data_IF_940568944110
#
_entry.id   IF_940568944110
#
_cell.length_a   1.000
_cell.length_b   1.000
_cell.length_c   1.000
_cell.angle_alpha   90.00
_cell.angle_beta   90.00
_cell.angle_gamma   90.00
#
_symmetry.space_group_name_H-M   'P 1'
#
loop_
_entity.id
_entity.type
_entity.pdbx_description
1 polymer ?
#
# COMPACT_ATOMS: atom_id res chain seq x y z
N UNK A 1 10.88 7.24 20.12
CA UNK A 1 11.52 5.96 18.90
C UNK A 1 10.11 6.30 18.07
N UNK A 2 9.94 6.64 16.84
CA UNK A 2 8.57 7.07 16.44
C UNK A 2 7.35 5.97 16.02
N UNK A 3 8.31 4.40 16.07
CA UNK A 3 6.98 3.68 15.90
C UNK A 3 7.52 2.60 17.14
N UNK A 4 5.88 2.23 17.48
CA UNK A 4 5.43 1.46 18.70
C UNK A 4 5.71 -0.25 18.76
N UNK A 5 6.92 -0.87 19.35
CA UNK A 5 6.63 -2.31 19.42
C UNK A 5 5.28 -3.17 19.52
N UNK A 6 5.72 -4.05 18.45
CA UNK A 6 4.47 -4.89 18.02
C UNK A 6 5.00 -6.59 17.96
N UNK A 7 4.54 -6.79 18.98
CA UNK A 7 4.96 -8.47 19.05
C UNK A 7 4.21 -9.48 17.72
N UNK A 8 3.20 -8.96 17.20
CA UNK A 8 3.24 -9.79 16.31
C UNK A 8 3.47 -9.50 14.84
N UNK A 9 4.01 -8.69 14.82
CA UNK A 9 4.92 -8.51 13.14
C UNK A 9 5.84 -9.02 12.20
N UNK A 10 5.86 -10.39 13.24
CA UNK A 10 7.10 -11.21 12.63
C UNK A 10 6.12 -11.99 12.13
N UNK A 11 4.92 -12.41 12.79
CA UNK A 11 4.23 -13.43 12.46
C UNK A 11 2.96 -12.53 10.81
N UNK A 12 3.00 -11.60 10.95
CA UNK A 12 2.21 -10.73 9.65
C UNK A 12 3.08 -10.71 8.82
N UNK A 13 4.31 -10.59 9.19
CA UNK A 13 5.37 -10.81 7.91
C UNK A 13 5.37 -11.89 6.68
N UNK A 14 5.25 -12.85 7.83
CA UNK A 14 5.13 -14.23 7.10
C UNK A 14 3.36 -14.66 6.74
N UNK A 15 2.60 -14.33 7.48
CA UNK A 15 1.48 -14.28 6.95
C UNK A 15 1.14 -13.89 5.72
N UNK A 16 1.31 -12.17 5.81
CA UNK A 16 1.30 -11.70 4.44
C UNK A 16 1.93 -11.95 3.08
N UNK A 17 3.02 -13.00 3.37
CA UNK A 17 4.49 -12.98 2.35
C UNK A 17 3.70 -14.45 1.78
N UNK A 18 3.11 -15.45 2.86
CA UNK A 18 2.30 -16.79 2.26
C UNK A 18 1.20 -16.37 1.33
N UNK A 19 0.47 -15.27 1.99
CA UNK A 19 -1.12 -14.75 0.96
C UNK A 19 -0.54 -14.53 0.14
N UNK A 20 0.45 -13.19 -0.15
CA UNK A 20 0.80 -12.57 -1.85
C UNK A 20 1.43 -13.76 -3.02
N UNK A 21 2.34 -15.20 -2.31
CA UNK A 21 2.74 -16.00 -2.91
C UNK A 21 1.80 -16.82 -3.64
N UNK A 22 0.80 -17.06 -2.70
CA UNK A 22 -0.11 -17.73 -3.05
C UNK A 22 -0.80 -17.22 -4.30
N UNK A 23 -1.33 -16.22 -4.51
CA UNK A 23 -2.02 -15.43 -4.97
C UNK A 23 -1.26 -14.94 -6.38
N UNK A 24 0.13 -15.08 -6.57
CA UNK A 24 1.00 -14.47 -7.49
C UNK A 24 1.04 -15.72 -8.28
N UNK A 25 1.62 -17.50 -7.51
CA UNK A 25 1.06 -18.11 -8.08
C UNK A 25 0.12 -18.49 -8.74
N UNK A 26 -1.42 -18.36 -8.52
CA UNK A 26 -2.37 -18.65 -9.19
C UNK A 26 -3.10 -17.46 -10.38
N UNK A 27 -2.22 -16.44 -10.82
CA UNK A 27 -2.30 -15.43 -11.28
C UNK A 27 -1.30 -16.05 -12.60
N UNK A 28 0.10 -16.09 -11.69
CA UNK A 28 0.55 -16.91 -13.16
C UNK A 28 0.41 -18.09 -13.71
N UNK A 29 -0.29 -18.78 -12.99
CA UNK A 29 -0.65 -20.08 -13.41
C UNK A 29 -2.09 -20.10 -14.29
N UNK A 30 -2.78 -18.28 -14.52
CA UNK A 30 -4.05 -18.30 -15.44
C UNK A 30 -5.15 -19.14 -14.79
N UNK A 31 -5.10 -19.65 -13.08
CA UNK A 31 -5.98 -20.74 -12.70
C UNK A 31 -7.96 -20.36 -12.76
N UNK A 32 -8.36 -21.26 -13.15
CA UNK A 32 -10.03 -20.30 -13.56
C UNK A 32 -10.50 -19.77 -12.06
N UNK A 33 -9.94 -20.38 -11.23
CA UNK A 33 -10.21 -19.63 -9.67
C UNK A 33 -10.50 -18.41 -9.49
N UNK A 34 -9.31 -17.62 -10.15
CA UNK A 34 -8.65 -16.33 -10.33
C UNK A 34 -9.66 -15.30 -11.15
N UNK A 35 -10.24 -16.13 -12.43
CA UNK A 35 -11.15 -15.59 -13.59
C UNK A 35 -12.06 -15.26 -12.98
N UNK A 36 -12.74 -16.31 -11.87
CA UNK A 36 -14.04 -16.31 -11.52
C UNK A 36 -14.02 -15.17 -10.36
N UNK A 37 -13.28 -15.17 -9.92
CA UNK A 37 -12.81 -14.01 -8.52
C UNK A 37 -13.07 -12.52 -9.33
N UNK A 38 -12.02 -12.40 -10.48
CA UNK A 38 -11.82 -10.77 -11.12
C UNK A 38 -13.46 -10.69 -12.07
N UNK A 39 -14.25 -11.51 -12.10
CA UNK A 39 -14.89 -11.28 -13.39
C UNK A 39 -16.54 -10.87 -12.58
N UNK A 40 -16.19 -11.97 -11.22
CA UNK A 40 -17.51 -11.63 -10.12
C UNK A 40 -17.30 -10.55 -9.31
N UNK A 41 -16.04 -10.12 -9.12
CA UNK A 41 -15.79 -8.98 -8.83
C UNK A 41 -16.18 -7.42 -9.74
N UNK A 42 -15.59 -7.56 -10.84
CA UNK A 42 -16.21 -6.60 -11.28
C UNK A 42 -17.84 -6.50 -11.66
N UNK A 43 -18.32 -7.40 -12.16
CA UNK A 43 -20.04 -7.81 -11.93
C UNK A 43 -20.50 -6.96 -11.10
N UNK A 44 -20.15 -7.63 -9.48
CA UNK A 44 -20.63 -6.42 -8.29
C UNK A 44 -20.42 -5.12 -8.47
N UNK A 45 -19.10 -4.96 -8.79
CA UNK A 45 -18.69 -3.52 -8.58
C UNK A 45 -19.38 -2.49 -9.52
N UNK A 46 -19.68 -3.19 -10.78
CA UNK A 46 -19.98 -2.63 -11.75
C UNK A 46 -21.70 -2.51 -11.92
N UNK A 47 -21.95 -3.43 -11.53
CA UNK A 47 -23.57 -3.60 -12.12
C UNK A 47 -24.69 -3.51 -10.86
N UNK A 48 -24.29 -3.93 -9.66
CA UNK A 48 -24.87 -4.20 -8.48
C UNK A 48 -24.26 -3.21 -7.15
N UNK A 49 -23.91 -2.17 -7.59
CA UNK A 49 -23.69 -1.05 -6.45
C UNK A 49 -24.81 -0.06 -6.84
N UNK A 50 -25.35 0.06 -5.37
CA UNK A 50 -26.29 0.94 -5.44
C UNK A 50 -26.21 2.70 -5.57
N UNK A 51 -26.56 3.16 -6.26
CA UNK A 51 -26.13 4.96 -6.60
C UNK A 51 -25.61 5.45 -5.41
N UNK A 52 -26.22 5.30 -3.85
CA UNK A 52 -26.08 6.02 -2.95
C UNK A 52 -23.99 5.48 -2.73
N UNK A 53 -23.83 4.42 -2.85
CA UNK A 53 -22.05 3.99 -2.39
C UNK A 53 -21.39 4.46 -3.56
N UNK A 54 -22.65 4.55 -5.20
CA UNK A 54 -21.53 4.87 -6.45
C UNK A 54 -21.17 6.22 -5.89
N UNK A 55 -21.68 6.85 -5.33
CA UNK A 55 -20.82 8.45 -5.21
C UNK A 55 -19.54 8.45 -4.65
N UNK A 56 -19.62 7.50 -3.31
CA UNK A 56 -18.28 7.39 -2.27
C UNK A 56 -17.67 6.70 -3.08
N UNK A 57 -17.91 5.75 -4.51
CA UNK A 57 -16.82 5.03 -5.19
C UNK A 57 -15.83 6.66 -6.05
N UNK A 58 -16.68 7.10 -6.35
CA UNK A 58 -16.09 8.13 -7.46
C UNK A 58 -15.39 9.21 -6.73
N UNK A 59 -15.41 9.63 -5.01
CA UNK A 59 -14.99 10.30 -4.42
C UNK A 59 -13.45 9.60 -4.19
N UNK A 60 -13.59 8.16 -3.95
CA UNK A 60 -12.42 7.61 -3.67
C UNK A 60 -11.42 7.13 -4.97
N UNK A 61 -12.40 7.79 -6.42
CA UNK A 61 -11.94 7.85 -7.24
C UNK A 61 -10.83 8.84 -7.79
N UNK A 62 -11.51 9.87 -6.64
CA UNK A 62 -10.37 11.03 -7.48
C UNK A 62 -9.08 11.15 -6.65
N UNK A 63 -8.60 10.48 -5.59
CA UNK A 63 -7.82 10.73 -4.76
C UNK A 63 -6.49 9.24 -5.72
N UNK A 64 -7.53 8.41 -6.54
CA UNK A 64 -6.66 7.15 -6.87
C UNK A 64 -5.84 7.17 -8.20
N UNK A 65 -5.19 8.80 -8.10
CA UNK A 65 -4.38 9.22 -9.29
C UNK A 65 -2.80 9.38 -8.70
N UNK A 66 -2.06 9.27 -9.60
CA UNK A 66 -0.95 9.47 -9.63
C UNK A 66 -0.29 11.06 -9.08
N UNK A 67 -0.57 11.67 -9.65
CA UNK A 67 -0.85 13.16 -9.67
C UNK A 67 -1.48 13.89 -8.11
N UNK A 68 -1.93 12.92 -7.50
CA UNK A 68 -2.64 13.65 -6.26
C UNK A 68 -1.53 12.81 -5.13
N UNK A 69 -1.08 11.29 -5.53
CA UNK A 69 -0.32 10.60 -4.60
C UNK A 69 1.46 11.01 -4.75
N UNK A 70 1.58 11.52 -5.43
CA UNK A 70 3.24 12.14 -5.69
C UNK A 70 2.83 13.28 -4.41
N UNK A 71 2.59 14.67 -5.22
CA UNK A 71 2.35 15.72 -4.54
C UNK A 71 2.21 15.20 -2.81
N UNK A 72 1.35 14.12 -2.50
CA UNK A 72 1.06 13.93 -1.24
C UNK A 72 2.02 13.05 -0.38
N UNK A 73 3.20 12.61 -0.92
CA UNK A 73 3.86 12.04 -0.63
C UNK A 73 5.17 13.08 -0.27
N UNK A 74 5.07 13.88 -0.97
CA UNK A 74 6.12 15.23 -1.30
C UNK A 74 5.67 16.11 0.09
N UNK A 75 4.67 16.15 0.42
CA UNK A 75 4.45 16.61 1.82
C UNK A 75 4.39 16.32 3.10
N UNK A 76 4.29 15.00 2.82
CA UNK A 76 4.09 14.15 3.84
C UNK A 76 5.75 13.66 4.48
N UNK A 77 6.97 13.80 3.53
CA UNK A 77 8.12 14.03 3.75
C UNK A 77 8.34 15.73 4.06
N UNK A 78 8.08 16.59 3.71
CA UNK A 78 8.80 17.64 4.20
C UNK A 78 8.31 17.91 5.35
N UNK A 79 6.68 17.30 6.10
CA UNK A 79 6.36 17.42 7.23
C UNK A 79 7.11 16.35 8.08
N UNK A 80 8.21 15.67 7.60
CA UNK A 80 8.81 14.82 8.38
C UNK A 80 10.20 15.68 8.67
N UNK A 81 10.49 16.47 7.57
CA UNK A 81 11.19 17.02 7.50
C UNK A 81 11.56 18.22 8.76
N UNK A 82 10.50 18.95 8.89
CA UNK A 82 9.98 19.68 9.69
C UNK A 82 10.30 19.73 11.11
N UNK A 83 9.53 18.26 11.10
CA UNK A 83 9.25 17.65 12.29
C UNK A 83 10.77 17.47 13.29
N UNK A 84 11.97 17.55 12.28
CA UNK A 84 12.79 16.78 12.81
C UNK A 84 13.02 15.74 12.82
N UNK A 85 12.64 14.92 11.72
CA UNK A 85 12.80 13.57 11.54
C UNK A 85 13.36 13.14 10.25
N UNK A 86 14.40 13.23 10.33
CA UNK A 86 15.36 13.50 8.83
C UNK A 86 15.22 11.89 8.66
N UNK A 87 15.93 11.42 9.51
CA UNK A 87 15.96 9.62 9.26
C UNK A 87 14.95 8.73 8.88
N UNK A 88 13.52 9.41 9.19
CA UNK A 88 12.06 8.83 9.16
C UNK A 88 12.21 9.05 7.98
N UNK A 89 12.02 10.50 7.09
CA UNK A 89 11.86 10.99 5.95
C UNK A 89 12.81 9.73 5.08
N UNK A 90 13.99 9.96 4.95
CA UNK A 90 14.73 9.21 3.63
C UNK A 90 13.96 7.91 3.96
N UNK A 91 13.64 7.24 5.20
CA UNK A 91 13.40 6.19 5.39
C UNK A 91 12.15 5.97 4.58
N UNK A 92 11.09 6.77 4.47
CA UNK A 92 9.98 6.94 3.80
C UNK A 92 10.35 6.43 2.28
N UNK A 93 10.89 8.19 1.98
CA UNK A 93 11.60 7.95 0.28
C UNK A 93 12.10 6.87 -0.18
N UNK A 94 13.02 6.04 0.71
CA UNK A 94 13.72 4.80 0.01
C UNK A 94 13.10 3.67 0.25
N UNK A 95 11.79 3.76 0.64
CA UNK A 95 11.01 2.71 1.17
C UNK A 95 10.04 2.60 0.25
N UNK A 96 9.10 4.12 -0.45
CA UNK A 96 8.12 3.60 -1.26
C UNK A 96 9.26 3.88 -2.94
N UNK A 97 10.13 4.28 -3.11
CA UNK A 97 11.21 3.89 -4.25
C UNK A 97 11.21 2.52 -4.56
N UNK A 98 11.79 1.86 -3.66
CA UNK A 98 12.25 0.17 -3.29
C UNK A 98 10.80 -0.66 -3.61
N UNK A 99 9.60 -0.29 -3.06
CA UNK A 99 8.15 -1.13 -3.54
C UNK A 99 8.07 -0.41 -4.42
N UNK A 100 8.25 0.47 -5.33
CA UNK A 100 7.82 0.84 -6.79
C UNK A 100 8.69 -0.22 -7.17
N UNK A 101 9.79 -0.19 -7.55
CA UNK A 101 10.83 -1.18 -8.17
C UNK A 101 10.60 -2.46 -8.21
N UNK A 102 10.32 -2.91 -6.83
CA UNK A 102 9.79 -4.52 -6.64
C UNK A 102 8.72 -4.70 -7.39
N UNK A 103 7.60 -3.86 -7.11
CA UNK A 103 6.05 -4.35 -7.55
C UNK A 103 6.35 -3.80 -8.88
N UNK A 104 7.23 -3.59 -10.26
CA UNK A 104 7.30 -3.22 -11.09
C UNK A 104 7.86 -4.64 -11.68
N UNK A 105 9.16 -5.41 -10.66
CA UNK A 105 9.48 -6.71 -11.49
C UNK A 105 8.66 -7.45 -11.04
N UNK A 106 7.89 -7.46 -10.19
CA UNK A 106 6.74 -8.99 -10.02
C UNK A 106 5.78 -8.99 -10.95
N UNK A 107 5.34 -7.66 -11.56
CA UNK A 107 4.93 -7.36 -12.69
C UNK A 107 4.71 -8.33 -13.51
N UNK A 108 6.15 -7.74 -14.03
CA UNK A 108 6.83 -8.37 -15.26
C UNK A 108 6.80 -9.37 -14.97
N UNK A 109 7.32 -9.99 -13.93
CA UNK A 109 7.59 -11.60 -14.12
C UNK A 109 6.08 -12.06 -13.85
N UNK A 110 4.86 -11.77 -13.32
CA UNK A 110 4.04 -12.33 -13.06
C UNK A 110 3.13 -12.14 -14.69
N UNK A 111 3.21 -11.45 -15.47
CA UNK A 111 2.22 -10.96 -16.56
C UNK A 111 3.23 -11.25 -17.78
N UNK A 112 4.41 -11.77 -18.37
CA UNK A 112 5.29 -11.64 -19.22
C UNK A 112 4.57 -12.94 -19.61
N UNK A 113 4.15 -13.07 -20.77
CA UNK A 113 3.31 -14.13 -21.72
C UNK A 113 4.24 -14.16 -23.03
N UNK A 114 4.61 -15.44 -23.70
CA UNK A 114 5.24 -15.52 -24.70
C UNK A 114 4.90 -16.15 -25.70
N UNK A 115 3.33 -17.15 -26.00
CA UNK A 115 2.68 -17.50 -26.30
C UNK A 115 2.55 -16.99 -27.88
N UNK A 116 2.09 -15.65 -27.62
CA UNK A 116 1.96 -14.81 -29.09
C UNK A 116 3.12 -13.55 -29.39
N UNK A 117 3.81 -13.76 -28.75
CA UNK A 117 5.07 -12.23 -28.47
C UNK A 117 5.39 -12.03 -27.38
N UNK A 118 5.94 -10.92 -27.30
CA UNK A 118 6.01 -10.04 -26.07
C UNK A 118 4.67 -9.61 -25.25
N UNK A 119 3.72 -9.88 -24.55
CA UNK A 119 2.83 -9.09 -24.17
C UNK A 119 3.32 -8.98 -22.78
N UNK A 120 2.78 -7.49 -22.02
CA UNK A 120 2.67 -7.51 -20.59
C UNK A 120 1.28 -7.23 -20.76
N UNK A 121 0.57 -7.81 -19.14
CA UNK A 121 -0.68 -7.86 -19.04
C UNK A 121 -0.66 -7.52 -18.08
N UNK A 122 -2.29 -6.61 -17.79
CA UNK A 122 -2.40 -5.58 -16.49
C UNK A 122 -1.39 -5.52 -14.74
N UNK A 123 -0.73 -4.80 -14.89
CA UNK A 123 0.12 -4.75 -13.41
C UNK A 123 -0.09 -5.27 -12.09
N UNK A 124 0.22 -6.44 -12.07
CA UNK A 124 -0.39 -7.18 -10.32
C UNK A 124 0.94 -7.28 -9.63
N UNK A 125 1.20 -6.79 -8.28
CA UNK A 125 0.32 -6.12 -7.93
C UNK A 125 0.27 -4.51 -8.45
N UNK A 126 -1.35 -3.56 -8.28
CA UNK A 126 -1.18 -2.64 -8.35
C UNK A 126 -0.39 -1.56 -8.27
N UNK A 127 0.40 -1.20 -9.01
CA UNK A 127 1.56 -0.05 -7.90
C UNK A 127 0.65 1.50 -7.49
N UNK A 128 0.11 1.69 -7.99
CA UNK A 128 -0.87 3.05 -7.76
C UNK A 128 -1.74 3.03 -6.08
N UNK A 129 -2.05 1.41 -6.17
CA UNK A 129 -2.72 1.39 -4.59
C UNK A 129 -1.98 0.83 -3.89
N UNK A 130 -1.03 0.43 -3.75
CA UNK A 130 -0.05 -0.05 -3.23
C UNK A 130 1.03 1.13 -2.91
N UNK A 131 1.20 2.07 -3.30
CA UNK A 131 1.55 3.28 -2.37
C UNK A 131 0.95 4.22 -1.96
N UNK A 132 -0.49 4.20 -2.20
CA UNK A 132 -1.24 4.99 -1.46
C UNK A 132 -1.45 3.97 0.37
N UNK A 133 -1.35 2.46 0.01
CA UNK A 133 -1.66 1.89 1.15
C UNK A 133 -0.15 2.39 2.17
N UNK A 134 0.73 2.48 1.52
CA UNK A 134 2.03 2.58 2.09
C UNK A 134 2.15 4.61 3.25
N UNK A 135 1.52 5.29 1.99
CA UNK A 135 1.09 6.43 2.45
C UNK A 135 0.53 6.36 3.59
N UNK A 136 -0.84 6.09 3.60
CA UNK A 136 -1.60 6.16 4.87
C UNK A 136 -1.58 4.92 5.35
N UNK A 137 -0.74 4.07 5.77
CA UNK A 137 -0.04 3.32 6.66
C UNK A 137 0.98 4.23 7.49
N UNK A 138 1.75 5.44 6.71
CA UNK A 138 2.33 6.40 7.05
C UNK A 138 1.55 7.11 8.08
N UNK A 139 0.91 7.97 7.43
CA UNK A 139 0.10 8.79 8.13
C UNK A 139 -0.74 8.03 9.29
N UNK A 140 -1.10 6.83 9.02
CA UNK A 140 -1.82 6.28 10.87
C UNK A 140 -0.81 5.89 11.73
N UNK A 141 0.54 5.27 11.39
CA UNK A 141 0.92 4.87 12.54
C UNK A 141 2.21 5.76 13.17
N UNK A 142 2.63 6.56 12.21
CA UNK A 142 3.62 7.45 12.32
C UNK A 142 3.20 8.99 12.56
N UNK A 143 2.15 9.33 12.16
CA UNK A 143 2.36 11.10 12.03
C UNK A 143 0.90 11.00 13.19
N UNK A 144 -0.08 10.15 13.02
CA UNK A 144 -1.45 10.30 13.82
C UNK A 144 -1.25 10.23 15.30
N UNK A 145 -0.39 8.99 15.76
CA UNK A 145 -0.41 8.81 17.29
C UNK A 145 0.73 10.18 17.88
N UNK A 146 1.22 10.75 17.36
CA UNK A 146 2.31 12.52 17.49
C UNK A 146 1.41 13.16 17.47
N UNK A 147 -0.03 13.35 16.38
CA UNK A 147 -1.17 14.66 16.43
C UNK A 147 -1.96 14.44 17.59
N UNK A 148 -3.05 13.13 17.89
CA UNK A 148 -3.61 12.99 18.18
C UNK A 148 -3.68 11.90 19.48
N UNK A 149 -3.77 12.53 20.59
CA UNK A 149 -3.68 11.81 21.52
C UNK A 149 -4.83 10.87 22.25
N UNK A 150 -5.61 11.30 21.59
CA UNK A 150 -7.27 10.21 21.52
C UNK A 150 -7.10 9.30 21.54
N UNK A 151 -7.36 8.13 22.33
CA UNK A 151 -7.43 6.90 21.40
C UNK A 151 -8.45 6.42 20.39
N UNK A 152 -9.24 6.72 20.98
CA UNK A 152 -10.84 6.54 19.89
C UNK A 152 -10.90 7.57 18.66
N UNK A 153 -10.53 8.75 18.73
CA UNK A 153 -10.29 9.74 17.72
C UNK A 153 -8.95 8.66 16.73
N UNK A 154 -8.30 8.60 17.19
CA UNK A 154 -7.23 7.67 16.34
C UNK A 154 -7.56 6.59 16.07
N UNK A 155 -8.60 5.66 16.45
CA UNK A 155 -8.84 4.37 15.44
C UNK A 155 -9.96 5.01 14.63
N UNK A 156 -10.93 5.91 14.76
CA UNK A 156 -11.75 6.61 14.32
C UNK A 156 -11.16 6.85 12.73
N UNK A 157 -10.25 7.84 12.64
CA UNK A 157 -8.95 7.95 11.67
C UNK A 157 -8.81 6.77 10.93
N UNK A 158 -7.92 5.94 11.24
CA UNK A 158 -7.46 4.67 11.26
C UNK A 158 -8.51 3.91 10.13
N UNK A 159 -10.28 4.19 10.68
CA UNK A 159 -10.81 3.34 9.90
C UNK A 159 -11.42 3.79 8.59
N UNK A 160 -11.14 5.49 8.87
CA UNK A 160 -11.25 6.61 7.74
C UNK A 160 -10.13 5.94 6.43
N UNK A 161 -9.20 6.01 6.94
CA UNK A 161 -7.95 5.54 6.09
C UNK A 161 -8.02 4.41 5.60
N UNK A 162 -8.65 3.27 6.01
CA UNK A 162 -8.78 2.17 5.94
C UNK A 162 -10.40 1.62 4.51
N UNK A 163 -11.28 2.83 4.92
CA UNK A 163 -12.32 2.96 3.91
C UNK A 163 -11.88 3.20 2.83
N UNK A 164 -11.27 4.76 2.72
CA UNK A 164 -10.74 5.71 1.94
C UNK A 164 -9.88 4.73 1.14
N UNK A 165 -8.95 3.88 1.28
CA UNK A 165 -8.26 2.93 0.61
C UNK A 165 -9.72 1.79 -0.30
N UNK A 166 -10.20 1.10 0.56
CA UNK A 166 -11.10 0.33 -0.30
C UNK A 166 -12.53 1.39 -1.40
N UNK A 167 -12.60 2.40 -1.39
CA UNK A 167 -13.08 3.38 -2.15
C UNK A 167 -12.47 3.46 -3.40
N UNK A 168 -10.75 3.68 -2.95
CA UNK A 168 -9.78 3.60 -4.03
C UNK A 168 -9.89 2.97 -4.72
N UNK A 169 -9.86 1.70 -4.48
CA UNK A 169 -9.64 0.27 -4.91
C UNK A 169 -11.01 -0.32 -5.81
N UNK A 170 -12.09 -0.16 -5.00
CA UNK A 170 -13.15 -0.09 -6.16
C UNK A 170 -13.09 0.97 -7.02
N UNK A 171 -12.68 1.86 -6.96
CA UNK A 171 -12.49 3.21 -8.49
C UNK A 171 -11.96 2.62 -9.36
N UNK A 172 -10.81 2.18 -9.02
CA UNK A 172 -9.87 1.52 -9.71
C UNK A 172 -10.18 0.34 -10.55
N UNK A 173 -11.29 -0.62 -10.16
CA UNK A 173 -11.73 -1.68 -10.95
C UNK A 173 -12.70 -1.37 -11.54
N UNK A 174 -13.81 -0.20 -11.21
CA UNK A 174 -15.13 0.91 -11.98
C UNK A 174 -14.56 1.65 -13.43
N UNK A 175 -13.29 2.32 -13.02
CA UNK A 175 -12.60 2.79 -14.01
C UNK A 175 -11.89 2.42 -14.79
N UNK A 176 -10.88 1.65 -14.47
CA UNK A 176 -9.53 1.48 -15.35
C UNK A 176 -9.86 -0.12 -15.44
N UNK A 177 -10.79 -0.61 -15.11
CA UNK A 177 -11.03 -2.39 -15.75
C UNK A 177 -10.08 -3.01 -14.64
N UNK A 178 -9.75 -2.82 -13.44
CA UNK A 178 -8.40 -3.46 -13.06
C UNK A 178 -8.90 -4.73 -12.14
N UNK A 179 -8.47 -5.97 -12.25
CA UNK A 179 -8.35 -7.20 -11.78
C UNK A 179 -8.66 -6.92 -10.14
N UNK A 180 -9.74 -7.23 -9.57
CA UNK A 180 -9.55 -7.48 -8.42
C UNK A 180 -8.16 -8.29 -7.32
N UNK A 181 -8.14 -8.71 -7.97
CA UNK A 181 -6.64 -9.86 -7.97
C UNK A 181 -5.07 -8.84 -8.16
N UNK A 182 -5.47 -7.94 -8.46
CA UNK A 182 -4.59 -7.05 -8.89
C UNK A 182 -4.48 -5.54 -7.34
N UNK A 183 -5.30 -5.69 -6.72
CA UNK A 183 -5.63 -4.81 -5.64
C UNK A 183 -5.69 -6.03 -4.42
N UNK A 184 -6.08 -6.74 -4.70
CA UNK A 184 -5.54 -8.27 -3.46
C UNK A 184 -3.92 -8.13 -3.25
N UNK A 185 -3.16 -7.73 -4.69
CA UNK A 185 -1.99 -8.00 -4.29
C UNK A 185 -1.49 -7.08 -4.29
N UNK A 186 -1.60 -5.71 -4.39
CA UNK A 186 -1.41 -4.36 -3.64
C UNK A 186 -1.55 -4.49 -2.06
N UNK A 187 -2.85 -5.20 -1.79
CA UNK A 187 -2.76 -5.21 -0.21
C UNK A 187 -2.28 -6.30 0.58
N UNK A 188 -1.88 -7.16 -0.24
CA UNK A 188 -0.77 -8.01 0.60
C UNK A 188 0.44 -7.85 0.42
N UNK A 189 1.18 -7.51 -0.76
CA UNK A 189 2.11 -7.30 -0.64
C UNK A 189 2.78 -5.94 0.05
N UNK A 190 2.00 -4.53 -0.51
CA UNK A 190 2.03 -3.62 0.46
C UNK A 190 2.17 -3.62 1.78
N UNK A 191 1.49 -4.33 2.66
CA UNK A 191 1.49 -4.56 4.24
C UNK A 191 2.35 -5.67 4.46
N UNK A 192 2.64 -6.42 3.60
CA UNK A 192 3.94 -7.25 3.75
C UNK A 192 5.42 -6.30 3.78
N UNK A 193 5.47 -5.42 3.30
CA UNK A 193 6.31 -4.34 2.52
C UNK A 193 6.60 -3.65 3.55
N UNK A 194 5.41 -2.96 4.10
CA UNK A 194 5.60 -2.13 5.25
C UNK A 194 5.54 -2.36 6.48
N UNK A 195 5.21 -4.03 6.95
CA UNK A 195 5.60 -5.01 7.67
C UNK A 195 7.33 -4.74 7.99
N UNK A 196 7.94 -4.84 6.98
CA UNK A 196 9.24 -5.58 6.79
C UNK A 196 10.14 -4.25 6.66
N UNK A 197 9.75 -3.14 6.53
CA UNK A 197 10.51 -1.83 6.08
C UNK A 197 10.66 -1.13 7.35
N UNK A 198 9.63 -0.94 8.33
CA UNK A 198 9.32 -0.78 9.60
C UNK A 198 10.05 -1.68 10.59
N UNK A 199 10.08 -2.67 10.26
CA UNK A 199 10.94 -4.00 10.93
C UNK A 199 12.55 -3.65 10.93
N UNK A 200 12.87 -3.30 9.79
CA UNK A 200 14.52 -3.21 9.26
C UNK A 200 14.49 -1.35 9.87
N UNK A 201 13.77 -0.73 9.75
CA UNK A 201 14.20 0.77 10.36
C UNK A 201 13.97 0.40 12.25
N UNK A 202 13.48 -0.18 12.49
CA UNK A 202 13.95 0.06 13.99
C UNK A 202 15.01 -0.64 14.07
N UNK A 203 15.44 -1.91 13.93
CA UNK A 203 16.35 -2.55 14.08
C UNK A 203 17.84 -1.45 13.59
N UNK A 204 17.85 -0.85 12.91
CA UNK A 204 18.69 -0.41 12.26
C UNK A 204 18.76 1.96 12.68
N UNK A 205 17.38 2.19 13.00
CA UNK A 205 17.61 3.65 13.45
C UNK A 205 18.22 4.22 14.42
N UNK A 206 18.42 3.27 15.55
CA UNK A 206 19.27 3.77 16.79
C UNK A 206 20.69 4.00 16.59
N UNK A 207 21.22 2.64 15.67
CA UNK A 207 22.56 2.75 15.02
C UNK A 207 22.89 3.95 13.85
N UNK A 208 21.71 4.10 12.83
CA UNK A 208 22.19 5.93 11.87
C UNK A 208 21.43 7.04 12.91
N UNK A 209 21.14 7.00 13.97
CA UNK A 209 20.95 8.18 14.62
C UNK A 209 22.50 8.45 15.44
N UNK A 210 23.09 7.64 16.13
CA UNK A 210 24.10 7.39 16.79
C UNK A 210 25.74 7.85 15.62
N UNK A 211 25.42 6.99 13.87
CA UNK A 211 26.56 7.59 13.40
C UNK A 211 25.83 9.29 12.39
N UNK A 212 25.42 9.39 12.18
CA UNK A 212 25.01 10.53 12.40
C UNK A 212 24.64 11.83 12.61
N UNK A 213 24.53 11.72 14.05
CA UNK A 213 24.04 12.33 15.27
C UNK A 213 22.67 13.20 14.91
N UNK A 214 21.95 12.98 14.16
CA UNK A 214 20.59 13.59 13.84
C UNK A 214 19.57 12.82 14.73
N UNK A 215 18.54 13.46 15.30
CA UNK A 215 17.54 13.11 16.01
C UNK A 215 17.98 12.90 17.45
N UNK A 216 19.06 13.72 18.03
CA UNK A 216 19.18 13.10 19.25
C UNK A 216 18.75 13.99 20.29
N UNK A 217 17.74 14.75 19.90
CA UNK A 217 17.28 15.62 20.89
C UNK A 217 15.83 15.26 21.70
N UNK A 218 15.75 13.71 22.11
CA UNK A 218 14.66 13.43 22.50
C UNK A 218 15.29 12.54 23.77
#
# INVERSE_FOLDING_TARGET
MLIQPDKLRKLLILVFSALFLFLAIQIRFDMLFMHVIDNGASLVIQNLIPHGVQNWINFGGLFAHYWILVPAMVLVSSLLYFMNYKIAMWWFIITQVLSMLLALTISFILQIHWLSGPKLGPAIPNILLLWWLQLLATIAVIIMPNLVKNRRMRQGLTMVTIFLWWLMLMACIQRNDMPFSSGLGSLFFGYFWWQLSEYQYRKRAKHWRHVLEIDTLI
#
